data_IF_380268088209
#
_entry.id   IF_380268088209
#
_cell.length_a   1.000
_cell.length_b   1.000
_cell.length_c   1.000
_cell.angle_alpha   90.00
_cell.angle_beta   90.00
_cell.angle_gamma   90.00
#
_symmetry.space_group_name_H-M   'P 1'
#
loop_
_entity.id
_entity.type
_entity.pdbx_description
1 polymer ?
#
# COMPACT_ATOMS: atom_id res chain seq x y z
N UNK A 1 -13.60 13.60 7.09
CA UNK A 1 -12.46 12.73 6.14
C UNK A 1 -11.74 12.10 7.15
N UNK A 2 -11.79 10.42 6.75
CA UNK A 2 -10.97 9.85 7.79
C UNK A 2 -9.68 10.15 7.98
N UNK A 3 -9.01 9.76 8.80
CA UNK A 3 -8.11 10.73 9.34
C UNK A 3 -6.72 9.98 8.26
N UNK A 4 -6.85 9.38 7.09
CA UNK A 4 -5.61 9.06 6.34
C UNK A 4 -5.64 9.55 4.84
N UNK A 5 -7.32 10.38 4.58
CA UNK A 5 -7.69 10.94 3.73
C UNK A 5 -6.84 12.11 2.91
N UNK A 6 -6.39 12.55 2.31
CA UNK A 6 -6.48 12.07 1.07
C UNK A 6 -5.23 10.72 0.53
N UNK A 7 -4.44 10.60 1.47
CA UNK A 7 -3.36 9.31 1.30
C UNK A 7 -3.85 7.98 1.67
N UNK A 8 -3.71 7.17 0.31
CA UNK A 8 -4.24 5.78 -0.16
C UNK A 8 -3.04 4.85 -0.92
N UNK A 9 -3.51 3.48 -0.20
CA UNK A 9 -2.59 2.48 -1.15
C UNK A 9 -3.68 1.37 -1.95
N UNK A 10 -3.47 1.58 -3.25
CA UNK A 10 -4.15 0.59 -4.21
C UNK A 10 -3.00 -0.20 -5.48
N UNK A 11 -3.73 -1.53 -5.51
CA UNK A 11 -2.72 -2.10 -6.36
C UNK A 11 -3.63 -2.79 -7.93
N UNK A 12 -3.08 -2.86 -8.71
CA UNK A 12 -3.49 -3.38 -10.23
C UNK A 12 -4.33 -4.82 -9.90
N UNK A 13 -4.14 -5.27 -8.91
CA UNK A 13 -4.87 -6.77 -8.48
C UNK A 13 -5.82 -6.26 -7.32
N UNK A 14 -6.90 -6.81 -7.81
CA UNK A 14 -7.63 -7.02 -6.24
C UNK A 14 -8.15 -8.36 -5.34
N UNK A 15 -7.53 -9.15 -6.61
CA UNK A 15 -7.59 -10.65 -6.34
C UNK A 15 -6.56 -11.63 -7.18
N UNK A 16 -6.02 -12.35 -6.87
CA UNK A 16 -5.09 -13.44 -7.36
C UNK A 16 -5.90 -14.66 -7.79
N UNK A 17 -6.40 -15.14 -8.43
CA UNK A 17 -6.77 -16.75 -8.69
C UNK A 17 -5.61 -17.78 -9.20
N UNK A 18 -6.11 -18.47 -9.01
CA UNK A 18 -5.21 -19.67 -9.07
C UNK A 18 -3.86 -20.02 -8.74
N UNK A 19 -2.98 -21.21 -9.25
CA UNK A 19 -1.64 -21.61 -9.12
C UNK A 19 -0.81 -20.06 -9.43
N UNK A 20 -0.12 -19.17 -8.46
CA UNK A 20 0.83 -18.57 -8.37
C UNK A 20 2.11 -18.66 -8.63
N UNK A 21 3.00 -18.15 -10.48
CA UNK A 21 3.79 -18.80 -10.94
C UNK A 21 4.90 -18.11 -10.79
N UNK A 22 6.12 -18.56 -10.11
CA UNK A 22 7.10 -17.74 -10.58
C UNK A 22 7.43 -16.52 -11.25
N UNK A 23 7.42 -15.01 -10.94
CA UNK A 23 7.69 -14.53 -11.97
C UNK A 23 6.29 -13.60 -12.01
N UNK A 24 5.09 -13.83 -11.73
CA UNK A 24 4.38 -13.75 -11.48
C UNK A 24 4.27 -11.87 -10.54
N UNK A 25 3.65 -10.81 -10.66
CA UNK A 25 3.95 -9.49 -9.76
C UNK A 25 2.26 -8.90 -9.72
N UNK A 26 2.40 -8.06 -9.00
CA UNK A 26 1.71 -7.00 -8.42
C UNK A 26 2.35 -5.37 -8.59
N UNK A 27 1.58 -4.68 -9.46
CA UNK A 27 1.56 -3.10 -8.67
C UNK A 27 1.17 -2.75 -7.54
N UNK A 28 1.68 -1.80 -6.72
CA UNK A 28 1.65 -0.88 -6.05
C UNK A 28 1.42 0.16 -6.46
N UNK A 29 0.46 1.30 -5.72
CA UNK A 29 0.83 2.81 -5.98
C UNK A 29 0.50 3.54 -4.68
N UNK A 30 0.95 3.94 -4.44
CA UNK A 30 0.96 4.81 -2.61
C UNK A 30 0.54 6.46 -3.67
N UNK A 31 -0.65 6.68 -2.99
CA UNK A 31 -0.39 8.28 -3.12
C UNK A 31 -0.51 9.02 -2.00
N UNK A 32 -0.22 10.38 -1.99
CA UNK A 32 -0.12 10.94 -0.96
C UNK A 32 -0.29 12.46 -0.97
N UNK A 33 -0.70 13.45 -0.58
CA UNK A 33 -0.49 14.77 -0.56
C UNK A 33 -0.74 15.54 0.87
N UNK A 34 0.17 16.66 0.34
CA UNK A 34 0.67 17.49 1.31
C UNK A 34 -0.38 18.35 1.63
N UNK A 35 -1.55 18.20 3.02
CA UNK A 35 -2.43 19.15 3.00
C UNK A 35 -2.13 20.22 4.08
N UNK A 36 -0.63 20.68 4.71
CA UNK A 36 -0.09 21.52 5.57
C UNK A 36 -0.39 22.78 4.88
N UNK A 37 0.30 23.87 5.66
CA UNK A 37 0.10 25.08 5.07
C UNK A 37 1.78 25.63 4.74
N UNK A 38 2.62 24.66 3.94
CA UNK A 38 3.87 24.74 4.12
C UNK A 38 4.51 23.48 2.59
N UNK A 39 5.09 23.78 2.07
CA UNK A 39 5.81 22.74 0.87
C UNK A 39 6.83 21.87 1.61
N UNK A 40 6.82 20.90 1.44
CA UNK A 40 7.19 20.02 1.95
C UNK A 40 8.54 19.59 1.01
N UNK A 41 9.43 19.96 1.52
CA UNK A 41 11.09 19.45 0.86
C UNK A 41 11.12 18.04 0.72
N UNK A 42 11.02 17.43 1.55
CA UNK A 42 11.09 15.69 1.72
C UNK A 42 10.14 14.55 2.17
N UNK A 43 9.75 14.01 1.63
CA UNK A 43 8.35 12.87 1.92
C UNK A 43 9.27 11.49 1.70
N UNK A 44 8.90 11.09 3.20
CA UNK A 44 9.36 9.68 2.90
C UNK A 44 8.11 8.66 3.34
N UNK A 45 7.91 7.63 2.61
CA UNK A 45 6.96 6.68 2.21
C UNK A 45 7.66 5.62 2.76
N UNK A 46 7.40 4.76 4.02
CA UNK A 46 7.39 3.53 4.39
C UNK A 46 6.18 2.67 4.30
N UNK A 47 6.54 1.57 4.03
CA UNK A 47 5.82 0.38 4.05
C UNK A 47 6.22 -1.25 4.22
N UNK A 48 5.35 -2.09 4.37
CA UNK A 48 6.26 -3.38 5.27
C UNK A 48 5.79 -4.65 4.32
N UNK A 49 6.28 -5.49 3.62
CA UNK A 49 6.16 -6.09 2.74
C UNK A 49 6.04 -7.51 3.28
N UNK A 50 4.34 -8.09 2.69
CA UNK A 50 4.55 -9.45 3.36
C UNK A 50 5.36 -10.65 3.33
N UNK A 51 5.43 -11.78 4.23
CA UNK A 51 6.77 -12.61 4.44
C UNK A 51 6.88 -13.31 3.62
N UNK A 52 5.85 -13.14 2.43
CA UNK A 52 5.79 -14.29 1.60
C UNK A 52 6.68 -13.45 0.09
N UNK A 53 7.13 -12.13 0.49
CA UNK A 53 8.07 -11.91 -0.98
C UNK A 53 9.27 -12.31 0.08
N UNK A 54 9.58 -13.25 -0.22
CA UNK A 54 11.22 -13.95 0.43
C UNK A 54 12.54 -13.21 -0.29
N UNK A 55 13.38 -12.97 0.25
CA UNK A 55 14.62 -12.45 0.04
C UNK A 55 15.04 -13.62 -1.10
N UNK A 56 15.73 -12.54 -2.03
CA UNK A 56 16.38 -13.01 -3.01
C UNK A 56 15.76 -13.56 -4.49
N UNK A 57 14.50 -13.14 -4.69
CA UNK A 57 13.45 -13.97 -5.52
C UNK A 57 12.54 -12.60 -5.76
N UNK A 58 12.09 -11.19 -5.41
CA UNK A 58 11.25 -10.59 -5.64
C UNK A 58 12.41 -8.99 -5.92
N UNK A 59 11.99 -8.48 -7.33
CA UNK A 59 12.57 -7.16 -7.34
C UNK A 59 11.97 -5.79 -7.10
N UNK A 60 12.02 -5.27 -6.30
CA UNK A 60 11.60 -4.13 -6.36
C UNK A 60 11.73 -3.18 -7.29
N UNK A 61 11.06 -3.20 -8.44
CA UNK A 61 11.10 -2.08 -9.24
C UNK A 61 10.12 -0.53 -8.70
N UNK A 62 11.07 0.31 -8.73
CA UNK A 62 9.93 1.75 -8.61
C UNK A 62 9.90 2.75 -10.07
N UNK A 63 8.39 2.34 -10.12
CA UNK A 63 7.78 2.51 -12.11
C UNK A 63 8.13 4.30 -11.88
N UNK A 64 7.41 4.48 -10.78
CA UNK A 64 6.90 6.20 -10.68
C UNK A 64 7.72 6.77 -9.48
N UNK A 65 7.85 8.22 -8.80
CA UNK A 65 8.81 8.64 -10.26
C UNK A 65 10.05 7.32 -10.49
N UNK A 66 9.90 7.39 -11.70
CA UNK A 66 11.66 5.92 -12.46
C UNK A 66 12.43 6.45 -11.67
N UNK A 67 13.27 5.39 -11.07
CA UNK A 67 14.35 5.45 -10.32
C UNK A 67 14.57 6.05 -9.32
N UNK A 68 13.39 6.15 -8.01
CA UNK A 68 13.12 6.73 -7.18
C UNK A 68 13.92 5.81 -5.93
N UNK A 69 15.23 6.11 -5.17
CA UNK A 69 16.40 5.50 -4.43
C UNK A 69 14.80 4.45 -3.19
N UNK A 70 15.32 3.62 -3.38
CA UNK A 70 14.33 3.16 -1.93
C UNK A 70 15.79 1.77 -1.19
N UNK A 71 15.02 1.63 0.02
CA UNK A 71 16.35 1.24 1.24
C UNK A 71 15.13 -0.37 1.22
N UNK A 72 15.62 -1.21 1.20
CA UNK A 72 14.78 -2.18 1.79
C UNK A 72 15.76 -3.17 3.21
N UNK A 73 14.89 -3.63 3.72
CA UNK A 73 15.40 -4.00 5.03
C UNK A 73 14.79 -5.33 5.26
N UNK A 74 15.65 -6.55 5.22
CA UNK A 74 15.04 -7.92 4.59
C UNK A 74 14.81 -8.02 6.00
N UNK A 75 15.12 -8.02 7.36
CA UNK A 75 14.53 -8.56 8.60
C UNK A 75 13.31 -8.00 8.78
N UNK A 76 13.50 -6.82 8.94
CA UNK A 76 12.09 -5.73 8.91
C UNK A 76 11.24 -5.84 7.71
N UNK A 77 11.43 -6.59 6.77
CA UNK A 77 10.57 -6.32 5.81
C UNK A 77 10.10 -4.83 5.04
N UNK A 78 11.16 -4.00 5.96
CA UNK A 78 10.45 -2.32 6.07
C UNK A 78 11.53 -1.88 4.10
N UNK A 79 10.00 -1.64 3.74
CA UNK A 79 10.76 -1.07 2.20
C UNK A 79 9.97 0.43 2.56
N UNK A 80 11.19 1.47 2.05
CA UNK A 80 11.26 2.87 2.22
C UNK A 80 11.78 3.55 0.85
N UNK A 81 10.97 4.70 0.56
CA UNK A 81 11.45 5.41 -0.87
C UNK A 81 11.40 6.71 0.41
N UNK A 82 12.68 7.43 -0.21
CA UNK A 82 13.10 9.03 0.14
C UNK A 82 12.48 9.66 -1.11
N UNK A 83 11.74 10.55 -1.74
CA UNK A 83 11.58 12.05 -2.19
C UNK A 83 12.00 13.36 -2.05
N UNK A 84 12.82 13.62 -2.61
CA UNK A 84 12.97 15.14 -1.89
C UNK A 84 12.97 15.98 -3.21
N UNK A 85 13.02 17.51 -2.88
CA UNK A 85 13.14 18.13 -4.11
C UNK A 85 14.61 18.35 -5.03
N UNK A 86 15.58 17.86 -4.01
CA UNK A 86 16.72 17.95 -4.55
C UNK A 86 17.30 17.21 -5.69
N UNK A 87 16.24 15.86 -5.42
CA UNK A 87 16.75 14.55 -6.51
C UNK A 87 15.85 15.03 -7.98
N UNK A 88 14.71 15.97 -7.66
CA UNK A 88 13.76 16.34 -8.86
C UNK A 88 12.68 15.25 -9.17
N UNK A 89 12.58 14.10 -7.84
CA UNK A 89 11.50 13.59 -8.18
C UNK A 89 10.05 13.72 -7.73
N UNK A 90 10.18 14.97 -6.26
CA UNK A 90 8.53 15.18 -6.45
C UNK A 90 7.98 16.20 -7.94
N UNK A 91 7.03 16.13 -7.88
CA UNK A 91 5.91 16.68 -9.25
C UNK A 91 6.59 18.16 -8.74
N UNK A 92 7.20 18.60 -9.32
CA UNK A 92 7.19 20.04 -9.85
C UNK A 92 8.47 20.68 -9.35
N UNK A 93 9.52 19.79 -9.46
CA UNK A 93 11.03 19.89 -9.24
C UNK A 93 11.13 20.99 -7.56
N UNK A 94 10.13 21.37 -7.53
CA UNK A 94 10.79 22.61 -6.34
C UNK A 94 10.13 21.93 -4.97
N UNK A 95 9.21 20.74 -4.66
CA UNK A 95 9.12 20.75 -3.75
C UNK A 95 7.57 20.25 -3.38
N UNK A 96 7.22 19.45 -2.73
CA UNK A 96 5.36 19.42 -2.85
C UNK A 96 4.91 20.16 -2.14
N UNK A 97 4.00 21.23 -2.78
CA UNK A 97 3.18 22.77 -2.06
C UNK A 97 1.82 22.24 -0.97
N UNK A 98 1.46 22.89 -0.45
CA UNK A 98 0.50 22.30 0.42
C UNK A 98 -1.24 22.82 0.51
N UNK A 99 -1.69 22.17 0.50
CA UNK A 99 -3.36 23.06 0.35
C UNK A 99 -3.65 23.99 1.12
N UNK A 100 -2.94 24.01 2.08
CA UNK A 100 -3.23 25.29 3.37
C UNK A 100 -2.22 26.20 3.21
N UNK A 101 -1.46 26.41 1.82
CA UNK A 101 -0.98 27.68 1.51
C UNK A 101 -1.66 28.63 0.82
N UNK A 102 -1.32 30.09 1.40
CA UNK A 102 -2.23 31.30 1.25
C UNK A 102 -2.47 31.66 -0.40
N UNK A 103 -1.71 30.78 -1.05
CA UNK A 103 -1.76 31.04 -2.54
C UNK A 103 -2.39 30.18 -3.42
N UNK A 104 -2.76 28.81 -2.75
CA UNK A 104 -3.68 27.24 -3.13
C UNK A 104 -4.37 27.79 -4.07
N UNK A 105 -4.10 26.90 -5.15
CA UNK A 105 -5.36 27.44 -6.09
C UNK A 105 -5.86 28.97 -6.68
N UNK A 106 -4.53 30.03 -6.34
CA UNK A 106 -4.34 31.06 -6.78
C UNK A 106 -3.20 31.20 -7.72
N UNK A 107 -1.78 30.95 -7.21
CA UNK A 107 -0.59 30.73 -8.13
C UNK A 107 -0.25 29.05 -8.29
N UNK A 108 -0.90 28.04 -7.89
CA UNK A 108 -0.77 26.93 -8.29
C UNK A 108 -2.30 25.79 -7.99
N UNK A 109 -2.00 24.81 -8.81
CA UNK A 109 -3.18 23.90 -8.55
C UNK A 109 -2.77 22.72 -7.94
N UNK A 110 -3.67 21.79 -7.57
CA UNK A 110 -3.60 20.74 -6.65
C UNK A 110 -2.85 19.76 -6.97
N UNK A 111 -2.67 19.65 -8.18
CA UNK A 111 -1.55 18.71 -8.59
C UNK A 111 -0.05 18.77 -8.42
N UNK A 112 0.05 20.11 -7.71
CA UNK A 112 1.58 20.21 -6.91
C UNK A 112 1.41 19.40 -5.45
N UNK A 113 0.36 18.98 -5.07
CA UNK A 113 -0.02 18.99 -3.80
C UNK A 113 0.28 17.52 -3.44
N UNK A 114 0.28 16.67 -4.81
CA UNK A 114 0.06 15.23 -4.65
C UNK A 114 0.94 14.84 -5.14
N UNK A 115 1.40 13.70 -4.80
CA UNK A 115 1.94 12.38 -5.66
C UNK A 115 1.68 11.43 -5.29
N UNK A 116 2.69 10.40 -6.47
CA UNK A 116 2.62 8.84 -5.74
C UNK A 116 4.19 8.22 -6.20
N UNK A 117 3.96 7.36 -5.37
CA UNK A 117 5.01 5.92 -5.41
C UNK A 117 4.40 4.89 -6.14
N UNK A 118 5.20 4.69 -7.38
CA UNK A 118 4.29 3.19 -8.05
C UNK A 118 5.51 1.96 -7.96
N UNK A 119 5.41 1.06 -7.07
CA UNK A 119 6.40 -0.34 -7.27
C UNK A 119 5.59 -1.39 -7.48
N UNK A 120 6.52 -2.31 -8.21
CA UNK A 120 6.36 -3.64 -8.73
C UNK A 120 6.87 -4.55 -7.47
N UNK A 121 6.27 -5.31 -7.36
CA UNK A 121 6.72 -6.68 -6.26
C UNK A 121 6.22 -7.89 -6.72
N UNK A 122 7.37 -9.08 -7.05
CA UNK A 122 7.46 -10.08 -7.80
C UNK A 122 6.85 -11.43 -6.74
N UNK A 123 5.96 -12.32 -6.76
CA UNK A 123 5.70 -12.92 -6.18
C UNK A 123 7.38 -14.44 -6.02
N UNK A 124 7.77 -15.12 -4.89
CA UNK A 124 8.63 -16.00 -5.02
C UNK A 124 8.68 -17.10 -5.73
N UNK A 125 9.48 -17.43 -5.81
CA UNK A 125 9.59 -18.93 -6.67
C UNK A 125 9.42 -20.09 -5.50
N UNK A 126 8.28 -20.25 -4.74
CA UNK A 126 7.73 -21.12 -3.85
C UNK A 126 6.22 -21.45 -4.18
N UNK A 127 6.10 -22.78 -4.34
CA UNK A 127 4.97 -23.07 -4.57
C UNK A 127 4.01 -23.54 -3.48
N UNK A 128 4.51 -23.23 -1.81
CA UNK A 128 3.59 -23.56 -1.21
C UNK A 128 3.28 -22.15 -0.43
N UNK A 129 4.08 -21.04 -0.80
CA UNK A 129 3.67 -19.55 0.03
C UNK A 129 2.60 -18.86 0.35
N UNK A 130 1.47 -19.44 -0.91
CA UNK A 130 -0.30 -19.00 -0.56
C UNK A 130 -0.52 -19.82 0.18
N UNK A 131 -0.77 -21.16 0.13
CA UNK A 131 -0.99 -22.31 1.00
C UNK A 131 -0.99 -22.17 2.48
N UNK A 132 -2.47 -22.26 3.29
CA UNK A 132 -3.57 -22.44 2.59
C UNK A 132 -3.63 -20.98 2.55
N UNK A 133 -4.83 -21.06 1.46
CA UNK A 133 -5.30 -19.16 1.09
C UNK A 133 -5.21 -18.00 2.01
N UNK A 134 -4.72 -17.49 1.46
CA UNK A 134 -4.08 -16.05 2.61
C UNK A 134 -4.52 -14.74 1.56
N UNK A 135 -4.68 -13.59 2.35
CA UNK A 135 -4.94 -12.20 2.44
C UNK A 135 -3.79 -11.69 2.15
N UNK A 136 -3.73 -11.17 1.01
CA UNK A 136 -2.39 -9.96 1.79
C UNK A 136 -2.72 -8.31 2.21
N UNK A 137 -2.32 -8.29 3.28
CA UNK A 137 -2.98 -6.81 3.22
C UNK A 137 -1.55 -5.99 3.29
N UNK A 138 -1.45 -5.22 2.77
CA UNK A 138 -0.79 -3.81 3.30
C UNK A 138 -1.13 -2.15 3.31
N UNK A 139 0.07 -1.79 4.08
CA UNK A 139 -0.53 0.01 4.71
C UNK A 139 0.91 0.41 4.30
N UNK A 140 0.48 1.80 4.23
CA UNK A 140 2.05 2.77 3.87
C UNK A 140 2.20 3.64 4.89
N UNK A 141 3.15 4.46 5.24
CA UNK A 141 3.63 5.43 6.50
C UNK A 141 4.13 6.42 5.61
N UNK A 142 3.52 7.63 5.70
CA UNK A 142 3.97 8.66 4.91
C UNK A 142 4.80 9.70 5.86
N UNK A 143 5.34 10.37 5.68
CA UNK A 143 6.15 11.60 6.65
C UNK A 143 6.68 12.87 5.39
N UNK A 144 6.64 13.89 5.69
CA UNK A 144 6.74 15.00 5.19
C UNK A 144 7.42 15.99 6.19
N UNK A 145 8.77 15.92 5.49
CA UNK A 145 9.85 16.65 6.80
C UNK A 145 9.80 15.73 7.83
N UNK A 146 9.59 16.29 8.87
CA UNK A 146 9.65 16.35 9.76
C UNK A 146 8.81 16.22 10.91
N UNK A 147 7.16 15.90 10.13
CA UNK A 147 5.93 15.93 10.68
C UNK A 147 5.76 14.68 11.17
N UNK A 148 5.31 14.23 11.84
CA UNK A 148 4.21 13.02 12.36
C UNK A 148 3.82 12.21 11.04
N UNK A 149 3.98 10.62 11.15
CA UNK A 149 3.49 9.92 9.86
C UNK A 149 2.10 10.18 9.79
N UNK A 150 1.70 10.28 8.56
CA UNK A 150 -0.14 9.62 8.01
C UNK A 150 0.21 8.09 7.76
N UNK A 151 -1.04 7.74 8.22
CA UNK A 151 -1.13 6.01 7.37
C UNK A 151 -1.75 6.07 5.94
N UNK A 152 -1.66 5.41 5.51
CA UNK A 152 -2.59 5.01 4.34
C UNK A 152 -4.08 3.96 5.10
N UNK A 153 -5.04 3.77 4.05
CA UNK A 153 -5.91 3.15 4.35
C UNK A 153 -5.58 1.58 4.64
N UNK A 154 -5.95 0.21 4.98
CA UNK A 154 -5.47 -0.88 4.49
C UNK A 154 -5.67 -1.30 3.14
N UNK A 155 -4.44 -1.73 2.53
CA UNK A 155 -5.27 -2.31 1.16
C UNK A 155 -5.01 -3.99 1.30
N UNK A 156 -5.80 -4.83 0.43
CA UNK A 156 -6.00 -6.33 0.84
C UNK A 156 -6.23 -6.50 -0.67
N UNK A 157 -5.06 -8.29 -1.15
CA UNK A 157 -5.35 -8.97 -2.09
C UNK A 157 -5.98 -10.29 -1.18
N UNK A 158 -7.14 -10.44 -2.28
CA UNK A 158 -7.02 -11.61 -1.63
C UNK A 158 -6.79 -13.01 -2.79
N UNK A 159 -6.15 -14.02 -2.08
CA UNK A 159 -5.59 -14.91 -2.95
C UNK A 159 -6.29 -16.29 -3.23
N UNK A 160 -7.64 -16.63 -4.40
CA UNK A 160 -8.30 -17.56 -4.13
C UNK A 160 -7.37 -18.80 -4.60
N UNK A 161 -7.61 -19.74 -3.60
CA UNK A 161 -7.14 -20.88 -4.46
C UNK A 161 -8.28 -21.66 -4.42
N UNK A 162 -7.95 -22.40 -5.81
CA UNK A 162 -9.27 -23.22 -6.31
C UNK A 162 -9.08 -24.87 -5.37
N UNK A 163 -10.21 -24.84 -4.70
CA UNK A 163 -10.29 -25.79 -4.10
C UNK A 163 -10.68 -27.01 -5.08
N UNK A 164 -10.64 -28.53 -4.40
CA UNK A 164 -9.47 -29.15 -6.40
C UNK A 164 -10.81 -29.94 -6.74
N UNK A 165 -11.98 -29.08 -6.87
CA UNK A 165 -13.13 -29.71 -7.52
C UNK A 165 -14.36 -29.01 -8.41
N UNK A 166 -14.06 -27.92 -8.86
CA UNK A 166 -14.69 -27.49 -9.90
C UNK A 166 -13.88 -26.15 -10.77
N UNK A 167 -13.11 -26.66 -11.43
CA UNK A 167 -12.66 -26.21 -12.70
C UNK A 167 -12.56 -24.88 -13.79
N UNK A 168 -14.11 -24.87 -13.30
CA UNK A 168 -14.86 -23.75 -14.40
C UNK A 168 -15.21 -22.59 -13.99
N UNK A 169 -14.32 -21.09 -14.41
CA UNK A 169 -14.69 -20.04 -13.75
C UNK A 169 -13.83 -19.08 -12.50
N UNK A 170 -12.43 -19.57 -12.22
CA UNK A 170 -11.95 -17.99 -11.56
C UNK A 170 -11.99 -16.60 -12.82
N UNK A 171 -12.68 -15.90 -12.93
CA UNK A 171 -12.60 -14.92 -13.62
C UNK A 171 -12.33 -13.80 -13.45
N UNK A 172 -10.29 -13.43 -13.33
CA UNK A 172 -9.66 -12.95 -13.32
C UNK A 172 -9.75 -11.42 -14.28
N UNK A 173 -10.87 -10.75 -13.21
CA UNK A 173 -11.23 -9.65 -13.45
C UNK A 173 -10.10 -8.33 -13.54
N UNK A 174 -9.37 -8.43 -14.78
CA UNK A 174 -8.77 -7.20 -14.74
C UNK A 174 -9.60 -6.17 -14.84
N UNK A 175 -9.50 -5.42 -13.77
CA UNK A 175 -10.05 -4.40 -13.94
C UNK A 175 -8.99 -3.30 -14.46
N UNK A 176 -10.39 -2.05 -15.85
CA UNK A 176 -9.43 -1.01 -16.72
C UNK A 176 -9.28 -0.47 -15.17
N UNK A 177 -8.39 1.09 -15.67
CA UNK A 177 -7.47 1.73 -14.99
C UNK A 177 -8.70 3.08 -14.08
N UNK A 178 -9.81 2.43 -13.15
CA UNK A 178 -10.65 3.32 -13.08
C UNK A 178 -10.68 3.14 -11.34
N UNK A 179 -10.06 4.70 -10.66
CA UNK A 179 -10.28 4.65 -9.46
C UNK A 179 -11.86 4.41 -9.08
N UNK A 180 -12.15 3.35 -8.21
CA UNK A 180 -13.04 3.37 -7.44
C UNK A 180 -12.26 3.67 -5.87
N UNK A 181 -13.11 4.75 -5.48
CA UNK A 181 -13.20 4.71 -4.15
C UNK A 181 -13.66 4.05 -3.19
N UNK A 182 -12.91 3.06 -2.81
CA UNK A 182 -14.13 2.09 -1.50
C UNK A 182 -14.08 3.07 -0.45
N UNK A 183 -15.20 3.48 -0.18
CA UNK A 183 -15.32 3.95 1.50
C UNK A 183 -14.94 2.96 2.50
N UNK A 184 -13.46 3.19 3.31
CA UNK A 184 -13.25 2.47 4.34
C UNK A 184 -14.75 1.82 5.13
N UNK A 185 -15.40 1.10 5.48
CA UNK A 185 -16.28 0.92 6.58
C UNK A 185 -15.71 1.52 7.69
N UNK A 186 -16.11 2.02 9.00
CA UNK A 186 -15.79 1.84 10.16
C UNK A 186 -15.58 0.95 11.37
N UNK A 187 -15.67 -0.25 10.68
CA UNK A 187 -15.71 -1.37 11.15
C UNK A 187 -15.10 -2.66 9.85
N UNK A 188 -14.42 -3.26 10.09
CA UNK A 188 -13.90 -4.58 8.76
C UNK A 188 -14.44 -5.68 9.36
N UNK A 189 -15.44 -5.66 9.16
CA UNK A 189 -15.78 -7.06 9.61
C UNK A 189 -15.33 -8.51 8.77
N UNK A 190 -14.35 -8.80 9.41
CA UNK A 190 -13.68 -10.17 8.99
C UNK A 190 -14.22 -11.40 9.04
N UNK A 191 -15.44 -11.60 9.29
CA UNK A 191 -16.40 -12.57 9.42
C UNK A 191 -16.54 -13.48 8.11
N UNK A 192 -15.98 -12.43 6.77
CA UNK A 192 -16.33 -13.08 5.33
C UNK A 192 -15.05 -13.47 4.74
N UNK A 193 -14.01 -13.11 5.23
CA UNK A 193 -12.56 -13.66 5.06
C UNK A 193 -12.61 -15.05 5.33
N UNK A 194 -12.62 -16.59 4.92
CA UNK A 194 -12.43 -17.82 4.80
C UNK A 194 -11.45 -18.18 5.43
N UNK A 195 -10.91 -17.16 5.89
CA UNK A 195 -8.68 -17.26 5.83
C UNK A 195 -8.03 -16.18 6.86
N UNK A 196 -6.90 -17.13 7.81
CA UNK A 196 -6.26 -16.55 8.46
C UNK A 196 -5.55 -15.02 7.84
N UNK A 197 -5.81 -13.83 8.61
CA UNK A 197 -4.94 -12.69 7.80
C UNK A 197 -3.87 -12.14 8.76
N UNK A 198 -3.01 -12.26 7.88
CA UNK A 198 -1.13 -12.28 8.23
C UNK A 198 -0.85 -10.77 8.06
N UNK A 199 -0.80 -9.89 9.33
CA UNK A 199 -0.31 -9.11 9.51
C UNK A 199 0.96 -9.00 10.13
N UNK A 200 2.01 -8.28 9.59
CA UNK A 200 3.25 -8.00 10.51
C UNK A 200 3.65 -6.54 10.54
N UNK A 201 4.38 -6.42 11.44
CA UNK A 201 5.84 -7.34 12.22
C UNK A 201 5.37 -7.94 13.39
N UNK A 202 4.50 -8.50 13.24
CA UNK A 202 3.72 -9.58 14.37
C UNK A 202 3.47 -10.96 14.48
N UNK A 203 2.11 -10.67 13.44
CA UNK A 203 0.93 -10.90 14.18
C UNK A 203 -0.20 -11.47 13.29
N UNK A 204 -0.49 -12.84 13.56
CA UNK A 204 -1.79 -14.06 13.12
C UNK A 204 -2.53 -13.16 13.42
N UNK A 205 -3.14 -12.53 12.87
CA UNK A 205 -4.78 -11.80 13.03
C UNK A 205 -5.70 -13.18 12.47
N UNK A 206 -6.02 -13.96 13.66
CA UNK A 206 -7.19 -15.19 13.57
C UNK A 206 -8.54 -14.14 13.53
N UNK A 207 -9.97 -14.39 12.95
CA UNK A 207 -11.04 -14.09 13.04
C UNK A 207 -11.51 -13.58 14.14
N UNK A 208 -11.01 -14.28 15.22
CA UNK A 208 -11.57 -13.40 16.59
C UNK A 208 -10.44 -12.78 17.37
N UNK A 209 -9.06 -12.59 16.84
CA UNK A 209 -8.57 -11.81 17.52
C UNK A 209 -8.90 -10.14 16.87
N UNK A 210 -9.20 -9.73 15.85
CA UNK A 210 -9.60 -8.66 15.37
C UNK A 210 -10.68 -8.08 16.00
N UNK A 211 -11.71 -8.92 16.38
CA UNK A 211 -12.76 -8.05 17.19
C UNK A 211 -12.79 -7.36 18.46
N UNK A 212 -11.31 -8.59 19.11
CA UNK A 212 -11.32 -7.53 20.59
C UNK A 212 -10.16 -6.46 19.97
N UNK A 213 -9.50 -5.65 18.83
CA UNK A 213 -8.66 -4.47 19.21
C UNK A 213 -9.11 -3.32 18.66
N UNK A 214 -10.15 -3.78 18.46
CA UNK A 214 -11.65 -2.32 18.00
C UNK A 214 -12.26 -1.79 18.63
N UNK A 215 -11.92 -2.30 19.92
CA UNK A 215 -12.73 -2.11 21.71
C UNK A 215 -11.53 -1.10 22.17
N UNK A 216 -10.33 -0.87 22.04
CA UNK A 216 -9.31 -0.16 22.74
C UNK A 216 -9.87 1.13 22.44
N UNK A 217 -10.88 2.00 24.07
CA UNK A 217 -11.20 3.11 23.65
C UNK A 217 -9.83 3.60 23.75
N UNK A 218 -9.48 4.97 23.35
CA UNK A 218 -8.57 5.92 23.35
C UNK A 218 -8.03 6.12 24.87
N UNK A 219 -6.86 6.20 25.30
CA UNK A 219 -6.73 7.10 26.67
C UNK A 219 -6.76 8.45 26.84
N UNK A 220 -7.40 8.79 28.06
CA UNK A 220 -7.69 9.82 28.60
C UNK A 220 -7.26 10.82 28.41
#
# INVERSE_FOLDING_TARGET
>A
VNSHDPNYIVSDRKEICGAIEPGDSVVYTIHFQNIGAGMAEEVKVRTYLPYFYVNNTFQIQTLYPANTPHSYNNVSRELVWTVSKGNGQLRGGAGLRGTAESDYRVAFPEEHTRDSIQFKVYFADDPNLLEPCRTIAMQASIVFDCNPSISTNFHYIDVVCQDTMAMDSCQCTVLPDTTFFLQAPASLDVSNFGGSVLWYPGQYLTPNAINSQVTASPPR
#
